data_IF_035705536787
#
_entry.id   IF_035705536787
#
_cell.length_a   1.000
_cell.length_b   1.000
_cell.length_c   1.000
_cell.angle_alpha   90.00
_cell.angle_beta   90.00
_cell.angle_gamma   90.00
#
_symmetry.space_group_name_H-M   'P 1'
#
loop_
_entity.id
_entity.type
_entity.pdbx_description
1 polymer ?
#
# COMPACT_ATOMS: atom_id res chain seq x y z
N UNK A 1 -3.53 -8.66 -10.73
CA UNK A 1 -4.60 -8.08 -9.82
C UNK A 1 -6.18 -7.46 -10.31
N UNK A 2 -5.99 -6.90 -11.58
CA UNK A 2 -7.72 -6.05 -11.99
C UNK A 2 -8.05 -6.84 -12.68
N UNK A 3 -7.13 -7.80 -13.60
CA UNK A 3 -8.00 -8.68 -14.78
C UNK A 3 -8.23 -10.06 -13.93
N UNK A 4 -7.59 -10.32 -12.67
CA UNK A 4 -8.25 -11.22 -11.40
C UNK A 4 -9.35 -11.42 -11.14
N UNK A 5 -9.72 -9.54 -11.17
CA UNK A 5 -11.29 -9.20 -10.16
C UNK A 5 -12.13 -9.16 -10.77
N UNK A 6 -11.71 -9.30 -12.43
CA UNK A 6 -13.00 -9.18 -13.63
C UNK A 6 -13.09 -8.09 -13.94
N UNK A 7 -11.70 -7.02 -14.15
CA UNK A 7 -12.09 -5.50 -14.75
C UNK A 7 -12.11 -6.08 -16.27
N UNK A 8 -13.40 -5.22 -16.92
CA UNK A 8 -13.25 -5.66 -18.15
C UNK A 8 -12.54 -4.81 -19.21
N UNK A 9 -12.16 -3.09 -18.82
CA UNK A 9 -11.45 -2.65 -19.19
C UNK A 9 -10.32 -2.17 -18.54
N UNK A 10 -8.72 -1.93 -19.05
CA UNK A 10 -7.46 -2.00 -18.39
C UNK A 10 -6.91 -0.82 -19.39
N UNK A 11 -6.39 -0.13 -18.92
CA UNK A 11 -5.42 1.09 -19.45
C UNK A 11 -4.09 0.46 -18.42
N UNK A 12 -2.50 0.92 -19.39
CA UNK A 12 -1.65 1.03 -18.46
C UNK A 12 -0.92 2.95 -18.80
N UNK A 13 -0.71 3.41 -17.85
CA UNK A 13 -0.09 4.75 -18.54
C UNK A 13 1.45 4.38 -17.81
N UNK A 14 2.06 4.58 -18.94
CA UNK A 14 3.91 5.28 -18.57
C UNK A 14 4.14 6.47 -20.00
N UNK A 15 5.22 7.49 -19.23
CA UNK A 15 5.42 8.62 -19.82
C UNK A 15 6.06 8.11 -21.28
N UNK A 16 7.14 7.29 -21.54
CA UNK A 16 7.94 6.14 -22.24
C UNK A 16 7.87 4.88 -22.15
N UNK A 17 7.12 4.63 -22.69
CA UNK A 17 7.03 2.66 -22.53
C UNK A 17 8.32 2.40 -23.31
N UNK A 18 9.09 1.65 -22.64
CA UNK A 18 9.47 1.04 -23.36
C UNK A 18 9.21 -0.62 -24.20
N UNK A 19 9.96 -1.76 -24.39
CA UNK A 19 10.24 -3.02 -24.68
C UNK A 19 9.18 -3.98 -23.66
N UNK A 20 10.12 -3.59 -22.66
CA UNK A 20 9.87 -4.46 -21.10
C UNK A 20 8.80 -3.76 -20.96
N UNK A 21 8.05 -2.43 -20.23
CA UNK A 21 7.12 -2.25 -19.95
C UNK A 21 5.70 -2.80 -20.78
N UNK A 22 5.82 -2.48 -22.22
CA UNK A 22 4.56 -2.78 -23.26
C UNK A 22 4.34 -4.75 -23.33
N UNK A 23 5.79 -5.10 -22.81
CA UNK A 23 5.29 -7.05 -22.79
C UNK A 23 5.20 -7.16 -21.59
N UNK A 24 4.97 -6.94 -20.82
CA UNK A 24 4.92 -6.84 -18.85
C UNK A 24 3.40 -6.50 -18.82
N UNK A 25 2.83 -5.35 -19.93
CA UNK A 25 1.15 -5.26 -19.76
C UNK A 25 1.01 -5.67 -21.04
N UNK A 26 1.41 -6.55 -21.67
CA UNK A 26 0.76 -7.75 -23.13
C UNK A 26 0.71 -8.83 -22.13
N UNK A 27 1.51 -9.02 -21.57
CA UNK A 27 1.39 -10.71 -20.28
C UNK A 27 0.27 -10.38 -19.33
N UNK A 28 0.16 -8.89 -18.56
CA UNK A 28 -0.90 -8.61 -17.54
C UNK A 28 -2.28 -8.65 -17.95
N UNK A 29 -2.25 -8.57 -19.89
CA UNK A 29 -3.45 -8.08 -20.24
C UNK A 29 -3.88 -7.33 -20.39
N UNK A 30 -3.64 -6.40 -20.31
CA UNK A 30 -3.95 -4.28 -20.91
C UNK A 30 -4.28 -4.32 -22.03
N UNK A 31 -5.62 -3.83 -22.35
CA UNK A 31 -6.29 -3.29 -23.09
C UNK A 31 -5.32 -2.29 -24.34
N UNK A 32 -5.06 -1.86 -23.16
CA UNK A 32 -4.47 -0.48 -23.95
C UNK A 32 -2.99 0.38 -23.05
N UNK A 33 -2.10 0.88 -23.67
CA UNK A 33 -0.87 1.46 -23.20
C UNK A 33 -1.10 3.08 -24.00
N UNK A 34 -1.15 3.67 -22.66
CA UNK A 34 -1.28 5.33 -22.90
C UNK A 34 0.35 6.16 -22.99
N UNK A 35 0.89 6.44 -23.05
CA UNK A 35 2.34 7.02 -23.67
C UNK A 35 2.11 8.03 -23.09
N UNK A 36 1.95 8.40 -21.63
CA UNK A 36 1.54 10.00 -21.02
C UNK A 36 1.98 9.47 -19.22
N UNK A 37 2.63 10.05 -19.03
CA UNK A 37 2.63 9.97 -17.33
C UNK A 37 2.11 11.19 -16.46
N UNK A 38 2.62 11.25 -15.20
CA UNK A 38 2.77 12.29 -14.44
C UNK A 38 0.75 12.83 -14.50
N UNK A 39 1.14 13.80 -13.54
CA UNK A 39 -0.67 14.63 -13.87
C UNK A 39 -1.74 14.58 -14.54
N UNK A 40 -1.05 14.72 -16.00
CA UNK A 40 -1.78 14.19 -17.35
C UNK A 40 -2.32 12.99 -17.46
N UNK A 41 -1.59 12.43 -17.29
CA UNK A 41 -2.39 10.86 -17.15
C UNK A 41 -2.90 10.55 -16.42
N UNK A 42 -3.19 11.04 -14.97
CA UNK A 42 -3.97 10.72 -14.25
C UNK A 42 -5.41 11.41 -14.56
N UNK A 43 -5.26 12.39 -15.22
CA UNK A 43 -6.24 13.16 -15.48
C UNK A 43 -7.11 12.67 -16.98
N UNK A 44 -6.19 11.99 -18.13
CA UNK A 44 -6.98 11.64 -19.27
C UNK A 44 -7.77 9.69 -18.65
N UNK A 45 -7.11 9.64 -17.62
CA UNK A 45 -8.05 8.27 -17.09
C UNK A 45 -8.91 8.81 -16.21
N UNK A 46 -8.57 10.14 -14.92
CA UNK A 46 -10.30 10.22 -14.89
C UNK A 46 -10.96 10.68 -15.39
N UNK A 47 -11.17 11.73 -16.51
CA UNK A 47 -11.72 12.27 -17.29
C UNK A 47 -11.97 11.40 -19.17
N UNK A 48 -11.10 10.85 -19.13
CA UNK A 48 -11.34 10.00 -20.06
C UNK A 48 -10.43 11.35 -21.83
N UNK A 49 -9.99 10.28 -22.55
CA UNK A 49 -9.62 11.27 -23.98
C UNK A 49 -9.85 10.81 -25.23
N UNK A 50 -9.90 10.80 -26.32
CA UNK A 50 -9.79 9.93 -27.61
C UNK A 50 -10.10 8.33 -26.97
N UNK A 51 -9.54 7.38 -27.43
CA UNK A 51 -10.33 5.95 -26.88
C UNK A 51 -9.94 5.79 -25.78
N UNK A 52 -9.56 6.71 -24.71
CA UNK A 52 -9.73 6.16 -23.19
C UNK A 52 -11.26 6.93 -22.73
N UNK A 53 -11.77 5.63 -22.45
CA UNK A 53 -13.36 6.14 -21.64
C UNK A 53 -12.81 6.95 -20.14
N UNK A 54 -13.31 7.33 -19.24
CA UNK A 54 -13.03 7.64 -17.80
C UNK A 54 -13.44 6.23 -16.81
N UNK A 55 -11.78 6.22 -16.26
CA UNK A 55 -11.86 4.92 -15.94
C UNK A 55 -12.72 5.09 -14.01
N UNK A 56 -13.20 3.82 -13.99
CA UNK A 56 -13.87 4.17 -12.28
C UNK A 56 -12.71 4.29 -11.01
N UNK A 57 -11.79 3.68 -11.72
CA UNK A 57 -10.52 3.20 -10.85
C UNK A 57 -9.31 3.55 -11.28
N UNK A 58 -8.26 4.13 -10.66
CA UNK A 58 -7.07 4.73 -10.98
C UNK A 58 -6.02 3.84 -9.70
N UNK A 59 -5.39 3.06 -10.06
CA UNK A 59 -4.06 2.82 -9.06
C UNK A 59 -2.96 3.05 -9.51
N UNK A 60 -1.95 2.86 -8.66
CA UNK A 60 -0.45 2.17 -8.50
C UNK A 60 0.77 3.89 -7.85
N UNK A 61 1.86 3.65 -7.94
CA UNK A 61 2.55 4.21 -7.26
C UNK A 61 2.80 5.82 -8.48
N UNK A 62 3.55 6.61 -7.58
CA UNK A 62 4.05 7.61 -8.78
C UNK A 62 4.47 8.55 -7.60
N UNK A 63 5.30 9.84 -8.32
CA UNK A 63 5.96 10.55 -7.93
C UNK A 63 4.60 11.58 -7.06
N UNK A 64 5.06 12.53 -6.25
CA UNK A 64 4.26 13.60 -5.61
C UNK A 64 3.47 14.26 -6.39
N UNK A 65 3.89 14.56 -7.55
CA UNK A 65 3.04 15.17 -8.60
C UNK A 65 1.31 14.12 -9.34
N UNK A 66 1.76 13.23 -9.23
CA UNK A 66 0.98 12.01 -9.65
C UNK A 66 -0.02 11.61 -8.37
N UNK A 67 0.59 11.76 -7.07
CA UNK A 67 0.11 11.58 -6.35
C UNK A 67 -0.98 12.75 -5.48
N UNK A 68 -0.74 13.69 -6.03
CA UNK A 68 -1.58 15.35 -5.70
C UNK A 68 -2.34 14.93 -7.06
N UNK A 69 -2.31 14.62 -7.96
CA UNK A 69 -3.15 14.52 -9.06
C UNK A 69 -4.54 13.65 -8.56
N UNK A 70 -3.94 12.51 -8.23
CA UNK A 70 -5.28 11.46 -7.59
C UNK A 70 -5.83 11.87 -6.49
N UNK A 71 -5.27 12.18 -5.47
CA UNK A 71 -5.97 12.84 -4.55
C UNK A 71 -6.95 14.20 -5.29
N UNK A 72 -6.56 14.85 -5.84
CA UNK A 72 -8.10 15.70 -6.93
C UNK A 72 -8.83 15.30 -7.54
N UNK A 73 -8.32 13.79 -7.76
CA UNK A 73 -9.43 13.25 -9.24
C UNK A 73 -10.33 12.18 -7.96
N UNK A 74 -9.33 12.01 -6.60
CA UNK A 74 -10.53 11.12 -5.81
C UNK A 74 -11.95 10.99 -5.79
N UNK A 75 -12.29 12.04 -5.67
CA UNK A 75 -13.95 12.39 -5.55
C UNK A 75 -14.77 12.04 -7.10
N UNK A 76 -13.86 11.78 -8.27
CA UNK A 76 -14.37 11.28 -8.79
C UNK A 76 -14.06 9.96 -9.97
N UNK A 77 -13.22 9.45 -9.66
CA UNK A 77 -12.46 7.75 -9.70
C UNK A 77 -12.27 7.56 -8.62
N UNK A 78 -11.98 6.06 -7.95
CA UNK A 78 -11.45 5.26 -6.71
C UNK A 78 -10.14 5.35 -7.26
N UNK A 79 -9.26 5.75 -5.88
CA UNK A 79 -8.00 5.79 -5.99
C UNK A 79 -7.72 4.19 -5.17
N UNK A 80 -6.42 3.95 -5.01
CA UNK A 80 -5.85 2.84 -4.39
C UNK A 80 -5.41 3.59 -2.80
N UNK A 81 -4.36 4.49 -3.02
CA UNK A 81 -4.10 5.03 -2.30
C UNK A 81 -2.95 6.20 -2.57
N UNK A 82 -2.91 6.98 -1.52
CA UNK A 82 -1.66 8.32 -1.69
C UNK A 82 -0.53 7.71 -1.81
N UNK A 83 0.27 7.19 -2.25
CA UNK A 83 1.74 6.77 -1.91
C UNK A 83 2.17 8.17 -2.05
N UNK A 84 3.14 8.05 -0.79
CA UNK A 84 4.11 8.88 -0.61
C UNK A 84 5.72 8.54 -0.83
N UNK A 85 6.64 8.99 -0.50
CA UNK A 85 8.00 8.23 -0.89
C UNK A 85 7.92 6.89 0.05
N UNK A 86 8.75 5.71 -0.47
CA UNK A 86 8.96 4.78 0.17
C UNK A 86 10.29 4.37 0.84
N UNK A 87 9.35 3.36 2.07
CA UNK A 87 9.71 3.20 3.51
C UNK A 87 10.10 1.69 2.89
N UNK A 88 11.57 1.47 4.12
CA UNK A 88 11.70 0.36 4.70
C UNK A 88 11.87 0.49 5.66
N UNK A 89 11.65 -0.66 7.28
CA UNK A 89 11.93 -0.57 8.20
C UNK A 89 13.02 -2.17 8.27
N UNK A 90 13.92 -2.29 8.36
CA UNK A 90 14.99 -3.10 9.64
C UNK A 90 14.47 -3.24 10.39
N UNK A 91 13.85 -4.17 11.20
CA UNK A 91 13.94 -4.70 12.27
C UNK A 91 15.08 -5.62 12.99
N UNK A 92 15.91 -5.38 13.69
CA UNK A 92 17.39 -6.80 13.86
C UNK A 92 17.61 -6.40 15.12
N UNK A 93 17.68 -7.73 15.61
CA UNK A 93 18.48 -8.42 16.83
C UNK A 93 20.16 -8.76 16.64
N UNK A 94 21.31 -8.92 17.45
CA UNK A 94 22.39 -9.28 17.56
C UNK A 94 22.65 -10.59 16.45
N UNK A 95 21.90 -11.33 16.38
CA UNK A 95 22.01 -12.00 15.25
C UNK A 95 22.14 -11.84 13.85
N UNK A 96 21.70 -10.48 13.74
CA UNK A 96 21.13 -9.75 12.15
C UNK A 96 23.14 -9.50 11.66
N UNK A 97 23.26 -9.81 10.63
CA UNK A 97 24.65 -9.49 9.54
C UNK A 97 24.28 -7.92 9.45
N UNK A 98 25.48 -6.90 10.25
CA UNK A 98 25.09 -5.81 9.49
C UNK A 98 26.04 -5.44 7.94
N UNK A 99 26.34 -6.54 7.47
CA UNK A 99 26.37 -6.82 5.97
C UNK A 99 24.84 -6.53 5.28
N UNK A 100 24.10 -7.36 5.63
CA UNK A 100 23.00 -7.53 5.36
C UNK A 100 22.20 -6.04 5.50
N UNK A 101 21.91 -6.24 6.41
CA UNK A 101 20.95 -4.98 7.33
C UNK A 101 21.54 -3.61 6.07
N UNK A 102 23.03 -3.32 5.84
CA UNK A 102 22.76 -2.04 4.92
C UNK A 102 22.90 -2.27 3.64
N UNK A 103 22.88 -3.47 3.29
CA UNK A 103 22.40 -4.00 1.91
C UNK A 103 20.86 -3.65 1.82
N UNK A 104 19.76 -3.81 2.61
CA UNK A 104 18.53 -3.78 2.86
C UNK A 104 18.32 -2.32 2.44
N UNK A 105 18.95 -1.79 3.47
CA UNK A 105 18.40 -0.26 4.02
C UNK A 105 19.06 0.30 2.51
N UNK A 106 20.52 0.61 1.70
CA UNK A 106 20.87 0.79 0.62
C UNK A 106 19.78 0.24 -0.52
N UNK A 107 19.86 -0.82 -0.90
CA UNK A 107 18.51 -1.38 -1.86
C UNK A 107 16.71 -0.15 -1.96
N UNK A 108 16.73 0.00 -0.85
CA UNK A 108 15.91 0.83 -0.58
C UNK A 108 15.85 2.51 -1.20
N UNK A 109 17.10 2.94 -0.80
CA UNK A 109 17.78 4.23 -0.30
C UNK A 109 18.19 4.91 -1.98
N UNK A 110 18.22 3.49 -2.83
CA UNK A 110 18.67 4.12 -4.04
C UNK A 110 17.69 4.20 -5.29
N UNK A 111 15.73 4.05 -4.42
CA UNK A 111 14.91 3.94 -5.51
C UNK A 111 14.92 5.63 -5.60
N UNK A 112 14.83 6.16 -4.84
CA UNK A 112 14.49 7.70 -4.65
C UNK A 112 15.24 8.96 -3.89
N UNK A 113 15.50 10.19 -4.08
CA UNK A 113 16.27 10.59 -3.10
C UNK A 113 15.19 11.24 -1.72
N UNK A 114 14.28 10.92 -1.81
CA UNK A 114 13.13 11.32 -0.72
C UNK A 114 12.85 9.88 0.07
N UNK A 115 13.12 8.87 -0.56
CA UNK A 115 12.58 7.25 0.11
C UNK A 115 13.55 7.69 1.31
N UNK A 116 12.92 6.55 2.72
CA UNK A 116 12.94 6.54 3.97
C UNK A 116 13.30 5.15 4.60
N UNK A 117 14.55 4.77 4.24
CA UNK A 117 15.05 3.83 5.18
C UNK A 117 15.79 3.83 6.35
N UNK A 118 15.22 2.75 7.18
CA UNK A 118 14.95 3.09 8.82
C UNK A 118 15.47 1.83 9.34
N UNK A 119 16.20 1.98 10.61
CA UNK A 119 17.06 0.57 10.90
C UNK A 119 16.09 0.57 13.00
N UNK A 120 15.11 -0.10 13.09
CA UNK A 120 14.96 -0.58 14.68
C UNK A 120 15.95 -1.92 15.18
N UNK A 121 16.78 -1.41 16.04
CA UNK A 121 17.70 -2.66 16.50
C UNK A 121 17.71 -2.45 18.31
N UNK A 122 17.55 -3.97 18.67
CA UNK A 122 17.62 -4.30 20.37
C UNK A 122 19.50 -4.28 20.46
N UNK A 123 20.38 -4.23 19.40
CA UNK A 123 22.00 -4.29 19.58
C UNK A 123 22.33 -3.06 19.09
N UNK A 124 23.29 -2.14 20.46
CA UNK A 124 23.82 -1.13 20.47
C UNK A 124 25.26 -1.29 19.68
N UNK A 125 25.47 -2.17 19.28
CA UNK A 125 26.82 -2.48 18.41
C UNK A 125 26.48 -2.03 16.77
N UNK A 126 25.21 -2.77 16.26
CA UNK A 126 25.13 -2.51 14.78
C UNK A 126 24.63 -1.04 14.47
N UNK A 127 25.22 0.15 15.70
CA UNK A 127 24.91 1.73 14.86
C UNK A 127 26.48 2.22 14.44
N UNK A 128 27.80 1.72 15.06
CA UNK A 128 28.67 1.67 14.17
C UNK A 128 28.80 0.58 13.27
N UNK A 129 28.25 -0.81 13.03
CA UNK A 129 29.25 -1.34 12.63
C UNK A 129 28.08 -1.42 11.04
N UNK A 130 26.47 -0.93 11.25
CA UNK A 130 25.82 -1.03 9.84
C UNK A 130 26.51 0.19 9.22
N UNK A 131 27.12 1.62 10.34
CA UNK A 131 27.38 2.71 9.65
C UNK A 131 28.62 2.74 8.73
N UNK A 132 29.23 1.64 9.14
CA UNK A 132 30.73 1.34 8.66
C UNK A 132 30.42 0.81 7.35
N UNK A 133 29.70 -0.51 7.23
CA UNK A 133 28.88 -0.97 6.30
C UNK A 133 28.66 -0.08 4.80
N UNK A 134 27.47 0.62 5.74
CA UNK A 134 27.35 1.94 4.31
C UNK A 134 28.09 2.46 3.78
N UNK A 135 29.05 2.65 4.27
CA UNK A 135 30.08 3.13 4.01
C UNK A 135 30.66 2.74 3.01
N UNK A 136 30.91 1.69 3.23
CA UNK A 136 31.73 0.83 2.09
C UNK A 136 31.18 -0.02 0.44
N UNK A 137 29.76 0.19 1.31
CA UNK A 137 29.08 -0.44 0.49
C UNK A 137 27.81 0.73 -0.77
N UNK A 138 28.15 2.05 -0.39
CA UNK A 138 28.11 3.29 -1.01
C UNK A 138 29.58 3.58 -1.68
N UNK A 139 30.62 2.95 -1.47
CA UNK A 139 31.99 3.09 -2.31
C UNK A 139 31.92 2.64 -4.13
N UNK A 140 30.68 2.06 -3.93
CA UNK A 140 31.10 1.11 -5.95
C UNK A 140 29.54 1.71 -6.24
N UNK A 141 28.61 1.72 -5.33
CA UNK A 141 27.07 1.75 -6.07
C UNK A 141 27.23 2.38 -6.76
N UNK A 142 26.30 2.43 -7.88
CA UNK A 142 26.64 3.21 -9.34
C UNK A 142 25.27 4.73 -8.44
N UNK A 143 24.45 4.28 -7.66
CA UNK A 143 23.05 5.36 -7.38
C UNK A 143 23.69 5.99 -5.76
N UNK A 144 24.65 5.83 -5.97
CA UNK A 144 25.53 6.53 -4.78
C UNK A 144 24.99 7.64 -4.32
N UNK A 145 24.73 8.60 -4.75
CA UNK A 145 24.31 9.89 -4.95
C UNK A 145 23.18 9.81 -4.31
N UNK A 146 22.26 9.23 -5.16
CA UNK A 146 20.75 9.38 -4.41
C UNK A 146 20.33 8.21 -3.45
N UNK A 147 21.10 7.48 -3.46
CA UNK A 147 20.98 6.45 -1.70
C UNK A 147 21.59 7.71 -0.62
N UNK A 148 22.71 8.28 -0.86
CA UNK A 148 23.21 9.22 0.31
C UNK A 148 22.02 10.08 0.74
N UNK A 149 21.44 10.62 -0.58
CA UNK A 149 20.43 11.52 -0.21
C UNK A 149 18.99 10.94 1.02
N UNK A 150 18.32 9.86 0.52
CA UNK A 150 17.87 9.12 0.85
C UNK A 150 18.25 8.66 2.35
N UNK A 151 18.97 8.50 2.94
CA UNK A 151 20.00 7.78 4.02
C UNK A 151 20.05 9.15 5.04
N UNK A 152 19.57 10.30 4.61
CA UNK A 152 19.17 11.86 5.19
C UNK A 152 17.92 11.50 5.87
N UNK A 153 16.90 11.06 5.46
CA UNK A 153 15.80 11.10 5.87
C UNK A 153 15.04 9.69 6.75
N UNK A 154 16.13 8.93 6.57
CA UNK A 154 15.89 7.40 7.79
C UNK A 154 16.98 7.88 9.05
N UNK A 155 16.62 7.06 9.53
CA UNK A 155 17.76 6.85 11.05
C UNK A 155 17.63 5.62 11.42
N UNK A 156 18.22 5.64 13.00
CA UNK A 156 18.28 4.30 14.07
C UNK A 156 17.47 4.58 15.23
N UNK A 157 16.71 3.42 15.34
CA UNK A 157 16.03 3.73 16.96
C UNK A 157 16.49 2.55 17.46
N UNK A 158 17.70 2.66 18.49
CA UNK A 158 17.90 1.77 19.34
C UNK A 158 16.62 1.63 20.63
N UNK A 159 16.08 0.43 20.60
CA UNK A 159 15.30 -0.37 21.39
C UNK A 159 15.54 -1.55 22.50
N UNK A 160 15.17 -1.17 23.81
CA UNK A 160 15.52 -1.70 24.63
C UNK A 160 15.61 -3.52 24.99
N UNK A 161 14.33 -4.04 23.94
CA UNK A 161 14.25 -5.21 23.79
C UNK A 161 12.79 -4.99 22.46
N UNK A 162 12.68 -6.70 22.65
CA UNK A 162 11.78 -7.14 21.34
C UNK A 162 10.26 -6.18 21.50
N UNK A 163 9.99 -5.98 22.71
CA UNK A 163 8.23 -5.04 22.82
C UNK A 163 8.33 -3.71 22.51
N UNK A 164 9.74 -3.14 23.09
CA UNK A 164 9.79 -1.81 22.51
C UNK A 164 9.60 -1.45 20.77
N UNK A 165 10.77 -2.61 20.52
CA UNK A 165 10.62 -2.87 18.75
C UNK A 165 9.69 -2.80 17.98
N UNK A 166 8.75 -3.73 18.00
CA UNK A 166 7.36 -3.80 17.96
C UNK A 166 6.24 -2.89 18.23
N UNK A 167 6.58 -2.11 19.41
CA UNK A 167 5.69 -0.99 19.58
C UNK A 167 6.39 0.22 18.26
N UNK A 168 7.50 0.35 18.06
CA UNK A 168 8.18 1.30 17.48
C UNK A 168 7.71 0.89 15.79
N UNK A 169 7.84 -0.52 15.57
CA UNK A 169 7.03 -0.48 14.25
C UNK A 169 6.05 -0.46 14.20
N UNK A 170 5.28 -0.60 14.67
CA UNK A 170 3.55 -0.48 14.93
C UNK A 170 3.09 1.36 14.94
N UNK A 171 4.12 2.11 15.64
CA UNK A 171 4.29 3.71 15.82
C UNK A 171 4.52 4.43 14.21
N UNK A 172 5.57 3.64 13.57
CA UNK A 172 5.90 3.88 12.39
C UNK A 172 5.03 3.67 11.54
N UNK A 173 4.55 2.44 11.13
CA UNK A 173 3.34 1.68 10.34
C UNK A 173 4.28 1.93 9.39
N UNK A 174 5.22 1.55 8.66
CA UNK A 174 5.48 1.84 7.23
C UNK A 174 5.44 0.86 6.40
N UNK A 175 6.26 1.05 5.09
CA UNK A 175 5.70 0.11 4.20
C UNK A 175 6.05 -1.37 4.28
N UNK A 176 7.35 -0.96 4.13
CA UNK A 176 7.91 -2.54 4.25
C UNK A 176 8.87 -2.53 5.85
N UNK A 177 8.25 -4.29 6.13
CA UNK A 177 9.03 -4.73 7.46
C UNK A 177 9.66 -5.64 7.01
N UNK A 178 10.99 -5.53 7.61
CA UNK A 178 12.39 -7.03 7.44
C UNK A 178 12.25 -6.94 9.02
N UNK A 179 11.92 -8.64 9.28
CA UNK A 179 12.43 -8.77 10.58
C UNK A 179 13.44 -10.00 10.82
N UNK A 180 14.38 -9.23 11.16
CA UNK A 180 16.03 -9.78 11.06
C UNK A 180 16.42 -10.30 12.88
N UNK A 181 15.23 -10.94 13.28
CA UNK A 181 15.39 -11.82 14.58
C UNK A 181 15.51 -13.09 14.34
N UNK A 182 16.47 -13.59 15.67
CA UNK A 182 16.49 -15.16 15.95
C UNK A 182 14.89 -15.58 16.38
N UNK A 183 13.82 -14.46 16.83
CA UNK A 183 12.50 -15.08 17.06
C UNK A 183 11.85 -14.90 16.31
N UNK A 184 12.04 -14.01 14.85
CA UNK A 184 10.70 -13.22 13.73
C UNK A 184 9.61 -14.03 13.55
N UNK A 185 9.61 -15.44 13.64
CA UNK A 185 7.99 -16.22 13.59
C UNK A 185 8.04 -16.03 14.69
N UNK A 186 7.91 -15.52 16.28
CA UNK A 186 7.45 -15.44 17.45
C UNK A 186 6.86 -13.90 16.91
N UNK A 187 7.59 -13.22 16.59
CA UNK A 187 7.38 -11.77 16.68
C UNK A 187 6.44 -11.09 15.61
N UNK A 188 6.72 -11.84 14.17
CA UNK A 188 5.64 -11.09 13.43
C UNK A 188 3.94 -11.53 13.01
N UNK A 189 3.43 -12.22 14.24
CA UNK A 189 2.24 -11.94 14.45
C UNK A 189 1.84 -10.94 15.09
N UNK A 190 2.87 -10.10 15.83
CA UNK A 190 2.44 -9.38 17.09
C UNK A 190 2.48 -8.11 16.32
N UNK A 191 3.09 -7.59 14.61
CA UNK A 191 3.00 -6.87 14.75
C UNK A 191 1.91 -6.30 13.85
N UNK A 192 1.27 -5.04 14.00
CA UNK A 192 -0.36 -4.93 14.04
C UNK A 192 -0.20 -3.58 12.14
N UNK A 193 0.78 -2.88 12.05
CA UNK A 193 1.17 -1.99 11.05
C UNK A 193 2.17 -2.02 10.30
N UNK A 194 1.95 -2.85 9.03
CA UNK A 194 3.12 -2.27 7.92
C UNK A 194 2.27 -2.63 6.26
N UNK A 195 2.72 -2.46 5.26
CA UNK A 195 2.37 -2.47 3.98
C UNK A 195 2.62 -4.02 3.57
N UNK A 196 4.03 -4.24 3.81
CA UNK A 196 4.93 -6.08 3.55
C UNK A 196 5.16 -6.25 4.73
N UNK A 197 5.19 -7.72 5.40
CA UNK A 197 6.25 -8.15 5.76
C UNK A 197 7.34 -9.03 5.08
N UNK A 198 8.01 -9.00 5.82
CA UNK A 198 9.46 -10.10 5.53
C UNK A 198 10.17 -10.90 6.60
N UNK A 199 10.08 -12.38 6.52
CA UNK A 199 10.36 -13.01 8.09
C UNK A 199 11.59 -13.64 7.69
N UNK A 200 12.77 -13.48 8.25
CA UNK A 200 13.68 -14.04 8.31
C UNK A 200 14.94 -13.35 7.62
N UNK A 201 16.19 -13.40 7.80
CA UNK A 201 17.44 -12.61 7.08
C UNK A 201 17.50 -13.27 5.72
N UNK A 202 16.93 -14.15 5.06
CA UNK A 202 16.80 -14.61 3.91
C UNK A 202 15.71 -13.70 3.31
N UNK A 203 14.54 -13.06 3.85
CA UNK A 203 13.36 -12.53 2.83
C UNK A 203 13.80 -11.03 2.98
N UNK A 204 14.15 -10.55 1.74
CA UNK A 204 14.45 -9.44 1.48
C UNK A 204 13.36 -8.36 0.58
N UNK A 205 13.26 -7.93 0.98
CA UNK A 205 12.30 -6.44 -0.27
C UNK A 205 12.37 -6.66 -1.35
N UNK A 206 13.57 -6.93 -2.16
CA UNK A 206 13.81 -6.77 -3.39
C UNK A 206 13.09 -8.77 -4.04
N UNK A 207 12.89 -9.32 -3.09
CA UNK A 207 12.42 -10.37 -3.86
C UNK A 207 10.73 -10.27 -3.49
N UNK A 208 9.92 -9.59 -2.68
CA UNK A 208 8.42 -9.32 -2.83
C UNK A 208 8.67 -8.22 -4.11
N UNK A 209 9.51 -7.20 -4.30
CA UNK A 209 9.51 -6.41 -5.57
C UNK A 209 9.35 -7.11 -6.47
N UNK A 210 10.39 -8.11 -7.22
CA UNK A 210 10.31 -8.56 -8.38
C UNK A 210 9.93 -10.34 -8.39
N UNK A 211 9.62 -10.68 -7.67
CA UNK A 211 9.12 -12.63 -8.00
C UNK A 211 8.65 -13.35 -7.25
N UNK A 212 8.69 -12.83 -5.48
CA UNK A 212 8.42 -13.26 -4.73
C UNK A 212 6.26 -14.06 -4.93
N UNK A 213 5.83 -13.09 -5.16
CA UNK A 213 4.06 -12.65 -5.32
C UNK A 213 3.35 -11.79 -4.84
N UNK A 214 4.15 -11.29 -3.54
CA UNK A 214 3.03 -9.82 -3.02
C UNK A 214 3.13 -8.82 -3.95
N UNK A 215 2.16 -7.97 -3.76
CA UNK A 215 2.33 -6.68 -4.61
C UNK A 215 3.06 -5.27 -3.89
N UNK A 216 3.85 -4.75 -4.58
CA UNK A 216 4.67 -3.76 -4.08
C UNK A 216 4.11 -2.31 -4.34
N UNK A 217 2.33 -2.27 -4.67
CA UNK A 217 2.13 -1.39 -4.48
C UNK A 217 1.42 -0.83 -2.91
N UNK A 218 2.55 -0.20 -2.09
CA UNK A 218 1.96 -0.38 -0.35
C UNK A 218 1.16 0.65 0.39
N UNK A 219 0.61 1.08 0.96
CA UNK A 219 0.71 2.29 2.07
C UNK A 219 1.83 2.62 2.19
N UNK A 220 2.51 4.32 2.21
CA UNK A 220 3.17 4.51 2.76
C UNK A 220 3.25 5.40 4.37
N UNK A 221 3.72 6.53 4.63
CA UNK A 221 3.69 7.49 5.28
C UNK A 221 3.26 7.33 6.31
N UNK A 222 3.00 6.54 7.16
CA UNK A 222 1.94 6.01 8.30
C UNK A 222 0.92 5.59 7.88
N UNK A 223 0.32 5.41 6.51
CA UNK A 223 -1.13 4.80 6.14
C UNK A 223 -1.39 3.23 5.93
N UNK A 224 -0.58 2.35 6.48
CA UNK A 224 -0.38 1.31 6.91
C UNK A 224 -1.29 1.20 7.77
N UNK A 225 -1.82 1.90 8.85
CA UNK A 225 -2.40 2.08 9.75
C UNK A 225 -4.09 1.40 9.46
N UNK A 226 -4.42 1.91 8.55
CA UNK A 226 -6.00 2.09 7.82
C UNK A 226 -5.97 1.45 6.05
N UNK A 227 -4.66 1.22 6.01
CA UNK A 227 -5.14 0.59 4.44
C UNK A 227 -4.21 -0.30 4.31
N UNK A 228 -4.62 -1.22 3.39
CA UNK A 228 -3.57 -2.44 2.98
C UNK A 228 -2.70 -2.01 1.52
N UNK A 229 -2.21 -2.99 0.92
CA UNK A 229 -1.63 -2.92 -0.15
C UNK A 229 -2.45 -2.95 -1.20
N UNK A 230 -2.19 -2.92 -2.73
CA UNK A 230 -2.98 -2.99 -3.90
C UNK A 230 -3.38 -4.51 -3.88
N UNK A 231 -4.62 -4.69 -3.56
CA UNK A 231 -4.99 -6.06 -3.78
C UNK A 231 -6.60 -6.03 -4.90
N UNK A 232 -6.77 -7.95 -4.82
CA UNK A 232 -8.17 -7.79 -5.82
C UNK A 232 -9.07 -7.16 -4.99
N UNK A 233 -9.26 -7.31 -3.91
CA UNK A 233 -10.45 -6.02 -2.97
C UNK A 233 -10.43 -4.93 -3.71
N UNK A 234 -9.30 -4.07 -4.50
CA UNK A 234 -9.40 -2.74 -4.71
C UNK A 234 -10.80 -2.60 -5.92
N UNK A 235 -10.77 -3.96 -6.59
CA UNK A 235 -11.42 -3.55 -8.05
C UNK A 235 -12.46 -4.20 -7.49
N UNK A 236 -13.11 -4.02 -6.56
CA UNK A 236 -14.27 -5.04 -6.27
C UNK A 236 -15.23 -3.94 -5.28
N UNK A 237 -16.24 -3.91 -5.35
CA UNK A 237 -17.40 -3.36 -4.77
C UNK A 237 -18.38 -3.91 -4.13
N UNK A 238 -18.43 -4.10 -2.63
CA UNK A 238 -19.65 -5.14 -2.04
C UNK A 238 -20.74 -3.92 -1.93
N UNK A 239 -21.47 -4.64 -2.81
CA UNK A 239 -23.10 -4.65 -2.86
C UNK A 239 -24.13 -5.89 -1.40
N UNK A 240 -25.10 -4.76 -1.60
CA UNK A 240 -25.97 -5.57 -0.15
C UNK A 240 -27.45 -5.79 -1.46
N UNK A 241 -27.90 -6.84 -0.84
CA UNK A 241 -29.17 -6.74 -1.28
C UNK A 241 -30.03 -7.18 -0.07
N UNK A 242 -31.54 -7.06 -0.73
CA UNK A 242 -32.63 -7.53 0.49
C UNK A 242 -33.96 -8.01 -0.67
N UNK A 243 -34.41 -8.60 0.30
CA UNK A 243 -35.49 -9.89 -0.53
C UNK A 243 -36.53 -9.93 0.63
N UNK A 244 -37.96 -9.84 0.71
CA UNK A 244 -39.08 -10.18 1.32
C UNK A 244 -39.60 -11.15 0.59
N UNK A 245 -40.08 -12.05 0.45
CA UNK A 245 -40.71 -12.87 -0.42
C UNK A 245 -42.11 -13.02 0.72
N UNK A 246 -42.04 -13.08 1.78
CA UNK A 246 -43.70 -13.41 2.73
C UNK A 246 -43.65 -12.16 3.30
N UNK A 247 -44.64 -11.18 3.10
CA UNK A 247 -44.37 -9.72 3.96
C UNK A 247 -45.12 -10.05 5.39
N UNK A 248 -46.07 -11.24 5.30
CA UNK A 248 -46.75 -11.61 6.85
C UNK A 248 -46.13 -11.93 7.86
N UNK A 249 -45.02 -12.87 7.37
CA UNK A 249 -43.31 -13.10 8.37
C UNK A 249 -42.44 -11.63 8.65
N UNK A 250 -42.49 -10.80 7.65
CA UNK A 250 -41.96 -9.76 7.89
C UNK A 250 -42.42 -8.16 8.34
N UNK A 251 -43.40 -8.91 9.00
CA UNK A 251 -44.46 -7.68 10.34
C UNK A 251 -43.81 -7.01 11.06
N UNK A 252 -43.36 -8.07 12.21
CA UNK A 252 -42.43 -7.47 13.14
C UNK A 252 -41.20 -6.24 12.31
N UNK A 253 -40.51 -6.75 11.76
CA UNK A 253 -39.97 -5.46 11.04
C UNK A 253 -40.27 -4.43 10.39
N UNK A 254 -41.59 -4.80 9.91
CA UNK A 254 -42.11 -3.29 9.45
C UNK A 254 -42.46 -2.10 10.27
N UNK A 255 -43.17 -3.14 11.53
CA UNK A 255 -43.32 -2.08 12.63
C UNK A 255 -42.03 -1.49 13.34
N UNK A 256 -41.14 -2.25 13.55
CA UNK A 256 -39.84 -1.96 13.79
C UNK A 256 -39.64 -0.56 13.26
N UNK A 257 -39.37 -0.86 12.02
CA UNK A 257 -38.68 0.43 10.99
C UNK A 257 -39.53 1.26 11.00
N UNK A 258 -41.44 1.54 11.40
CA UNK A 258 -41.97 2.31 11.12
C UNK A 258 -41.67 2.97 12.45
N UNK A 259 -41.51 2.68 13.68
CA UNK A 259 -40.99 3.04 15.14
C UNK A 259 -40.04 4.21 15.25
N UNK A 260 -38.78 3.20 14.31
CA UNK A 260 -37.66 4.03 14.33
C UNK A 260 -37.52 5.30 13.22
N UNK A 261 -38.41 4.68 11.91
CA UNK A 261 -38.41 6.36 11.27
C UNK A 261 -39.25 7.44 12.30
N UNK A 262 -40.37 6.83 13.06
CA UNK A 262 -41.02 8.16 13.53
C UNK A 262 -40.03 8.31 14.41
N UNK A 263 -39.41 8.00 15.31
CA UNK A 263 -38.20 7.99 16.60
C UNK A 263 -37.27 9.14 15.75
N UNK A 264 -36.95 9.00 14.45
CA UNK A 264 -36.12 10.16 14.03
C UNK A 264 -36.52 10.93 13.37
N UNK A 265 -38.01 11.23 12.93
CA UNK A 265 -38.99 12.70 12.48
C UNK A 265 -38.84 12.25 11.03
N UNK A 266 -38.68 10.79 10.78
CA UNK A 266 -38.91 10.93 9.47
C UNK A 266 -40.15 9.76 8.84
N UNK A 267 -41.25 10.79 9.01
CA UNK A 267 -42.93 10.37 9.10
C UNK A 267 -42.89 9.47 7.60
N UNK A 268 -42.38 10.33 6.59
CA UNK A 268 -42.26 9.38 4.99
C UNK A 268 -41.84 8.11 5.21
N UNK A 269 -40.76 7.80 6.14
CA UNK A 269 -40.00 6.26 5.64
C UNK A 269 -40.80 5.31 6.76
N UNK A 270 -41.86 5.93 7.91
CA UNK A 270 -42.11 4.90 8.37
C UNK A 270 -43.71 4.59 8.05
N UNK A 271 -44.66 5.53 6.94
CA UNK A 271 -45.75 5.26 6.30
C UNK A 271 -45.14 4.16 5.23
N UNK A 272 -43.72 4.50 4.41
CA UNK A 272 -43.43 3.45 3.26
C UNK A 272 -43.43 2.03 4.03
N UNK A 273 -42.49 1.82 5.21
CA UNK A 273 -42.85 1.03 5.93
C UNK A 273 -44.31 0.14 5.95
N UNK A 274 -45.07 0.70 6.46
CA UNK A 274 -46.75 0.15 7.00
C UNK A 274 -47.40 0.00 6.19
N UNK A 275 -46.90 0.55 4.83
CA UNK A 275 -47.44 0.53 3.42
C UNK A 275 -47.12 -1.05 2.80
N UNK A 276 -46.43 -1.84 3.53
CA UNK A 276 -46.56 -3.40 3.32
C UNK A 276 -46.87 -4.33 4.07
N UNK A 277 -47.69 -3.64 4.88
CA UNK A 277 -49.00 -4.65 5.93
C UNK A 277 -50.12 -4.42 5.16
N UNK A 278 -50.13 -3.87 4.06
CA UNK A 278 -51.65 -3.08 3.07
C UNK A 278 -51.83 -4.32 2.04
#
# INVERSE_FOLDING_TARGET
TARAAGVNEIWVASPKPGPMTLAAAAVAGADGVLAAGGAHAIATLAFGAGPIAPCDVIVGPGNRYVTAAKQLVGGRAAIDMLAGPSELLVFADSSASPAVIAADLLAQAEHDPDAVPLLVTTDPTHLDRVDAELTRQLGDLPSAGVARAALLNGGVVLVGGVEEGVAACDALAPEHVELILQTADDVAPRLTHFGALFIGASSAEVLGDYGAGPNHVLPTAGSARSRGGLSVYTFLRVRTWLRIDDASAARPLVEDAAWFGRLEGLEAHARSAERRLD
#
